data_IF_234914117575
#
_entry.id   IF_234914117575
#
_cell.length_a   1.000
_cell.length_b   1.000
_cell.length_c   1.000
_cell.angle_alpha   90.00
_cell.angle_beta   90.00
_cell.angle_gamma   90.00
#
_symmetry.space_group_name_H-M   'P 1'
#
loop_
_entity.id
_entity.type
_entity.pdbx_description
1 polymer ?
#
# COMPACT_ATOMS: atom_id res chain seq x y z
N UNK A 1 10.27 11.99 -22.54
CA UNK A 1 9.44 12.29 -22.15
C UNK A 1 9.42 12.37 -20.53
N UNK A 2 9.35 13.25 -19.76
CA UNK A 2 9.55 13.25 -18.37
C UNK A 2 8.15 12.48 -17.49
N UNK A 3 7.73 11.39 -16.90
CA UNK A 3 6.63 10.58 -16.32
C UNK A 3 6.15 11.70 -15.39
N UNK A 4 5.99 13.06 -15.62
CA UNK A 4 4.78 13.93 -15.06
C UNK A 4 3.48 13.90 -15.35
N UNK A 5 2.90 12.79 -16.42
CA UNK A 5 1.72 13.04 -16.77
C UNK A 5 1.11 11.81 -17.29
N UNK A 6 1.69 10.33 -16.61
CA UNK A 6 1.69 9.31 -17.06
C UNK A 6 1.91 8.40 -15.85
N UNK A 7 0.93 7.81 -15.73
CA UNK A 7 0.64 6.34 -14.69
C UNK A 7 1.00 5.07 -15.02
N UNK A 8 2.64 4.93 -14.66
CA UNK A 8 2.59 3.24 -15.34
C UNK A 8 1.82 2.28 -14.63
N UNK A 9 1.27 1.43 -15.30
CA UNK A 9 0.89 0.48 -15.22
C UNK A 9 1.40 -1.22 -15.38
N UNK A 10 1.52 -2.00 -14.65
CA UNK A 10 2.06 -3.15 -14.55
C UNK A 10 1.09 -3.86 -15.49
N UNK A 11 1.28 -4.82 -16.21
CA UNK A 11 0.42 -5.89 -16.74
C UNK A 11 -0.61 -6.60 -15.75
N UNK A 12 -0.13 -6.69 -14.33
CA UNK A 12 -1.17 -6.86 -13.24
C UNK A 12 -2.48 -6.09 -13.17
N UNK A 13 -1.87 -4.61 -13.30
CA UNK A 13 -2.72 -4.03 -12.65
C UNK A 13 -3.80 -3.50 -14.16
N UNK A 14 -3.47 -3.93 -15.34
CA UNK A 14 -4.11 -4.18 -16.60
C UNK A 14 -5.39 -5.45 -16.85
N UNK A 15 -4.86 -6.37 -16.19
CA UNK A 15 -5.46 -7.23 -16.42
C UNK A 15 -6.75 -7.82 -15.03
N UNK A 16 -6.07 -7.16 -14.10
CA UNK A 16 -7.02 -6.85 -12.73
C UNK A 16 -7.42 -5.54 -12.39
N UNK A 17 -8.48 -4.90 -13.13
CA UNK A 17 -8.45 -3.26 -12.88
C UNK A 17 -9.56 -3.05 -12.05
N UNK A 18 -9.93 -4.57 -11.20
CA UNK A 18 -10.68 -4.57 -10.33
C UNK A 18 -9.90 -4.42 -8.66
N UNK A 19 -8.55 -4.63 -8.79
CA UNK A 19 -7.48 -4.54 -8.12
C UNK A 19 -7.38 -2.94 -7.97
N UNK A 20 -7.41 -2.23 -8.47
CA UNK A 20 -6.73 -0.88 -8.09
C UNK A 20 -8.01 -0.02 -7.15
N UNK A 21 -6.93 0.50 -6.44
CA UNK A 21 -7.77 1.42 -5.23
C UNK A 21 -8.85 2.14 -5.68
N UNK A 22 -9.98 2.46 -4.91
CA UNK A 22 -11.05 3.19 -5.91
C UNK A 22 -11.54 4.28 -4.58
N UNK A 23 -11.98 5.18 -4.87
CA UNK A 23 -12.46 6.21 -4.04
C UNK A 23 -14.00 5.89 -3.79
N UNK A 24 -14.61 6.11 -2.64
CA UNK A 24 -15.24 6.44 -1.89
C UNK A 24 -17.31 5.86 -2.52
N UNK A 25 -16.69 6.84 -3.96
CA UNK A 25 -18.11 6.79 -4.72
C UNK A 25 -17.93 4.99 -6.18
N UNK A 26 -16.96 4.54 -6.35
CA UNK A 26 -15.97 3.67 -6.98
C UNK A 26 -15.93 4.23 -8.09
N UNK A 27 -15.75 5.57 -8.30
CA UNK A 27 -16.02 7.03 -9.68
C UNK A 27 -14.44 6.75 -10.45
N UNK A 28 -13.48 6.48 -9.33
CA UNK A 28 -12.40 7.01 -9.73
C UNK A 28 -11.16 5.65 -9.19
N UNK A 29 -10.49 5.21 -10.03
CA UNK A 29 -9.39 4.59 -9.81
C UNK A 29 -7.62 5.00 -9.76
N UNK A 30 -6.93 4.68 -8.39
CA UNK A 30 -5.34 5.05 -8.49
C UNK A 30 -4.96 4.45 -9.58
N UNK A 31 -4.34 4.57 -10.66
CA UNK A 31 -3.82 4.03 -11.45
C UNK A 31 -2.46 3.46 -11.00
N UNK A 32 -1.63 2.27 -10.81
CA UNK A 32 -0.78 1.73 -10.55
C UNK A 32 -0.84 1.51 -9.11
N UNK A 33 -1.93 1.33 -8.35
CA UNK A 33 -1.45 1.54 -6.30
C UNK A 33 -3.03 0.37 -6.55
N UNK A 34 -2.40 -0.72 -5.92
CA UNK A 34 -3.06 -1.94 -5.67
C UNK A 34 -3.62 -1.95 -4.29
N UNK A 35 -5.11 -2.47 -4.51
CA UNK A 35 -5.52 -2.19 -3.04
C UNK A 35 -5.38 -4.22 -2.58
N UNK A 36 -4.48 -4.05 -1.39
CA UNK A 36 -4.30 -5.28 -0.37
C UNK A 36 -5.21 -5.65 -0.01
N UNK A 37 -6.91 -5.16 0.26
CA UNK A 37 -7.89 -5.89 0.41
C UNK A 37 -8.40 -6.95 -0.22
N UNK A 38 -7.83 -7.14 -1.37
CA UNK A 38 -7.80 -8.70 -2.50
C UNK A 38 -6.53 -9.76 -1.85
N UNK A 39 -6.86 -10.46 -1.00
CA UNK A 39 -6.40 -11.71 -0.76
C UNK A 39 -5.90 -12.20 -2.17
N UNK A 40 -6.10 -12.02 -3.27
CA UNK A 40 -5.70 -12.50 -4.38
C UNK A 40 -4.28 -11.41 -5.12
N UNK A 41 -4.71 -10.56 -4.96
CA UNK A 41 -3.76 -9.49 -4.92
C UNK A 41 -2.64 -9.28 -4.50
N UNK A 42 -2.60 -10.00 -3.00
CA UNK A 42 -1.41 -9.98 -1.99
C UNK A 42 -0.57 -10.98 -2.68
N UNK A 43 -1.41 -12.12 -2.71
CA UNK A 43 -0.74 -13.54 -3.23
C UNK A 43 -0.41 -13.57 -4.71
N UNK A 44 -0.61 -12.63 -5.75
CA UNK A 44 -0.22 -12.69 -7.11
C UNK A 44 1.15 -11.63 -7.10
N UNK A 45 1.19 -10.39 -5.49
CA UNK A 45 2.41 -9.75 -5.33
C UNK A 45 3.64 -10.85 -4.73
N UNK A 46 2.96 -11.60 -3.69
CA UNK A 46 4.06 -12.84 -2.84
C UNK A 46 4.90 -13.59 -4.01
N UNK A 47 3.92 -14.43 -4.71
CA UNK A 47 4.28 -14.88 -5.97
C UNK A 47 4.79 -14.46 -6.91
N UNK A 48 5.30 -13.50 -7.39
CA UNK A 48 6.02 -12.57 -8.18
C UNK A 48 7.30 -12.19 -7.86
N UNK A 49 7.37 -12.01 -6.40
CA UNK A 49 8.36 -11.11 -5.37
C UNK A 49 9.47 -12.67 -5.01
N UNK A 50 8.85 -13.99 -4.74
CA UNK A 50 9.07 -15.27 -4.57
C UNK A 50 9.94 -15.67 -5.83
N UNK A 51 9.12 -15.96 -7.00
CA UNK A 51 10.01 -16.11 -8.43
C UNK A 51 11.00 -15.75 -8.68
N UNK A 52 10.75 -14.20 -8.42
CA UNK A 52 11.97 -13.19 -9.05
C UNK A 52 13.44 -13.86 -8.25
N UNK A 53 13.09 -14.03 -6.69
CA UNK A 53 14.56 -13.90 -5.76
C UNK A 53 14.67 -15.25 -6.07
N UNK A 54 14.16 -16.51 -6.14
CA UNK A 54 14.47 -17.66 -6.00
C UNK A 54 15.72 -18.39 -7.23
N UNK A 55 15.83 -17.86 -8.51
CA UNK A 55 16.79 -18.36 -8.73
C UNK A 55 18.07 -17.45 -8.48
N UNK A 56 17.95 -16.31 -7.96
CA UNK A 56 19.23 -15.29 -7.36
C UNK A 56 20.01 -15.61 -5.75
N UNK A 57 21.29 -14.87 -5.84
CA UNK A 57 21.73 -15.41 -4.97
C UNK A 57 21.47 -14.38 -3.70
N UNK A 58 20.39 -13.24 -3.87
CA UNK A 58 20.19 -12.30 -2.82
C UNK A 58 19.54 -12.50 -1.70
N UNK A 59 20.23 -12.37 -0.62
CA UNK A 59 19.90 -12.64 0.51
C UNK A 59 18.78 -12.76 1.50
N UNK A 60 17.78 -11.40 0.94
CA UNK A 60 16.54 -11.00 0.99
C UNK A 60 15.62 -10.48 0.27
N UNK A 61 14.57 -9.42 0.61
CA UNK A 61 13.47 -8.94 0.36
C UNK A 61 13.42 -7.54 0.89
N UNK A 62 13.73 -6.44 0.12
CA UNK A 62 13.08 -5.33 0.66
C UNK A 62 12.02 -5.05 0.01
N UNK A 63 10.80 -4.57 0.91
CA UNK A 63 9.52 -3.67 0.63
C UNK A 63 9.62 -2.50 0.41
N UNK A 64 9.49 -1.58 -0.48
CA UNK A 64 9.24 -0.56 -0.84
C UNK A 64 7.53 0.29 -0.81
N UNK A 65 7.16 0.68 0.54
CA UNK A 65 5.80 0.95 0.35
C UNK A 65 5.48 2.35 -0.11
N UNK A 66 6.35 2.55 -0.65
CA UNK A 66 6.31 4.13 -1.76
C UNK A 66 5.77 3.61 -3.26
N UNK A 67 5.07 4.55 -3.58
CA UNK A 67 4.40 4.42 -5.07
C UNK A 67 4.71 5.64 -6.19
N UNK A 68 4.90 5.27 -7.24
CA UNK A 68 5.57 5.88 -8.48
C UNK A 68 4.24 6.92 -9.14
N UNK A 69 2.91 6.24 -8.47
CA UNK A 69 1.64 6.40 -8.87
C UNK A 69 1.44 8.02 -8.46
N UNK A 70 0.37 8.58 -9.31
CA UNK A 70 -0.04 9.82 -9.34
C UNK A 70 -0.85 9.97 -7.64
N UNK A 71 -0.35 10.84 -7.14
CA UNK A 71 -1.06 10.97 -5.76
C UNK A 71 -2.55 11.00 -5.76
N UNK A 72 -3.10 10.81 -4.47
CA UNK A 72 -4.21 10.98 -4.37
C UNK A 72 -4.26 12.87 -3.78
N UNK A 73 -5.49 13.37 -4.05
CA UNK A 73 -5.96 14.82 -3.65
C UNK A 73 -5.81 15.05 -2.56
N UNK A 74 -6.15 13.78 -1.65
CA UNK A 74 -6.39 14.06 -0.29
C UNK A 74 -5.70 12.16 0.36
N UNK A 75 -5.47 12.57 1.89
CA UNK A 75 -5.08 11.35 2.23
C UNK A 75 -6.23 10.08 2.44
N UNK A 76 -7.79 10.36 2.31
CA UNK A 76 -8.72 9.50 2.75
C UNK A 76 -9.38 9.51 1.23
N UNK A 77 -8.49 9.61 0.34
CA UNK A 77 -9.75 9.79 -0.95
C UNK A 77 -9.29 8.18 -1.35
N UNK A 78 -8.80 7.15 -1.45
CA UNK A 78 -8.61 6.01 -1.59
C UNK A 78 -8.88 4.88 -0.90
N UNK A 79 -8.97 3.28 -1.38
CA UNK A 79 -9.01 2.61 -0.66
C UNK A 79 -10.87 1.82 0.03
N UNK A 80 -11.33 2.62 -0.80
CA UNK A 80 -13.12 2.09 -0.97
C UNK A 80 -13.22 0.74 -1.69
N UNK A 81 -12.78 -0.17 -2.04
CA UNK A 81 -12.81 -1.45 -2.64
C UNK A 81 -13.73 -2.48 -1.88
N UNK A 82 -14.47 -3.29 -2.77
CA UNK A 82 -15.36 -3.70 -2.17
C UNK A 82 -15.03 -4.59 -0.88
N UNK A 83 -13.69 -5.64 -0.89
CA UNK A 83 -13.99 -6.40 0.40
C UNK A 83 -13.23 -5.17 1.56
N UNK A 84 -12.82 -4.24 1.55
CA UNK A 84 -12.64 -3.58 2.32
C UNK A 84 -13.93 -2.72 2.92
N UNK A 85 -14.65 -2.35 2.08
CA UNK A 85 -15.99 -1.68 2.71
C UNK A 85 -16.58 -2.89 3.06
N UNK A 86 -16.50 -4.23 2.87
CA UNK A 86 -17.02 -5.33 3.51
C UNK A 86 -16.89 -5.78 4.56
N UNK A 87 -15.76 -5.99 4.46
CA UNK A 87 -15.08 -5.96 6.00
C UNK A 87 -15.30 -5.09 6.90
N UNK A 88 -15.30 -4.00 6.57
CA UNK A 88 -15.94 -2.62 7.44
C UNK A 88 -17.21 -2.36 8.07
N UNK A 89 -18.04 -2.75 7.02
CA UNK A 89 -19.73 -3.72 7.06
C UNK A 89 -19.33 -4.20 7.99
N UNK A 90 -18.97 -5.55 8.12
CA UNK A 90 -18.99 -6.52 9.12
C UNK A 90 -18.23 -6.20 10.54
N UNK A 91 -17.63 -5.17 11.01
CA UNK A 91 -16.84 -5.20 11.88
C UNK A 91 -17.56 -4.17 12.70
N UNK A 92 -18.42 -3.70 12.11
CA UNK A 92 -18.63 -2.47 12.66
C UNK A 92 -20.37 -1.92 12.05
N UNK A 93 -20.89 -2.60 11.32
CA UNK A 93 -22.70 -2.36 10.91
C UNK A 93 -22.73 -0.98 10.03
N UNK A 94 -21.80 -0.52 9.40
CA UNK A 94 -21.73 0.86 8.77
C UNK A 94 -21.32 0.55 7.16
N UNK A 95 -22.30 1.15 6.57
CA UNK A 95 -21.71 1.26 4.93
C UNK A 95 -21.18 2.45 5.01
N UNK A 96 -20.05 2.33 4.78
CA UNK A 96 -18.85 3.52 4.74
C UNK A 96 -18.93 4.05 3.23
N UNK A 97 -19.74 3.58 2.33
CA UNK A 97 -19.92 4.64 0.68
C UNK A 97 -21.09 5.30 1.20
N UNK A 98 -21.80 5.24 2.07
CA UNK A 98 -23.42 6.16 2.03
C UNK A 98 -23.09 7.03 3.55
N UNK A 99 -22.78 6.27 4.59
CA UNK A 99 -23.01 6.90 5.79
C UNK A 99 -21.76 7.24 6.59
N UNK A 100 -21.99 8.34 7.85
CA UNK A 100 -20.31 8.56 8.51
C UNK A 100 -20.33 7.70 9.26
N UNK A 101 -18.69 7.78 9.25
CA UNK A 101 -17.65 6.56 9.85
C UNK A 101 -16.47 6.86 10.37
N UNK A 102 -15.95 5.96 11.40
CA UNK A 102 -14.98 6.50 12.45
C UNK A 102 -13.83 6.48 11.64
N UNK A 103 -13.53 7.30 10.70
CA UNK A 103 -11.72 7.50 10.49
C UNK A 103 -10.84 6.72 10.26
N UNK A 104 -10.22 6.96 11.82
CA UNK A 104 -9.59 6.17 12.06
C UNK A 104 -9.36 4.47 12.37
N UNK A 105 -10.90 4.39 12.35
CA UNK A 105 -10.66 2.54 12.49
C UNK A 105 -11.44 2.08 10.59
N UNK A 106 -10.92 2.94 10.28
CA UNK A 106 -11.27 3.08 8.21
C UNK A 106 -9.65 2.46 8.00
N UNK A 107 -8.85 4.20 8.73
CA UNK A 107 -7.28 3.54 8.29
C UNK A 107 -6.57 2.29 8.95
N UNK A 108 -7.47 2.40 10.16
CA UNK A 108 -6.51 0.96 10.55
C UNK A 108 -6.55 -0.63 10.20
N UNK A 109 -8.03 -0.64 9.33
CA UNK A 109 -8.61 -1.47 8.64
C UNK A 109 -7.61 -1.79 7.20
N UNK A 110 -7.29 -0.85 6.71
CA UNK A 110 -6.29 -0.54 5.48
C UNK A 110 -4.93 -0.86 5.74
N UNK A 111 -4.86 -0.49 7.14
CA UNK A 111 -3.28 -0.83 7.56
C UNK A 111 -3.10 -2.42 8.25
N UNK A 112 -4.29 -3.17 8.23
CA UNK A 112 -4.40 -4.56 8.79
C UNK A 112 -4.31 -5.52 7.26
N UNK A 113 -4.10 -4.78 6.12
CA UNK A 113 -4.77 -5.34 4.87
C UNK A 113 -2.93 -5.68 4.55
N UNK A 114 -1.82 -4.40 5.24
CA UNK A 114 -1.10 -4.30 4.64
C UNK A 114 -0.10 -5.66 5.64
N UNK A 115 -0.67 -5.27 7.08
CA UNK A 115 -0.34 -6.42 7.74
C UNK A 115 -0.01 -8.14 7.67
N UNK A 116 -1.48 -8.21 6.45
CA UNK A 116 -2.07 -9.13 6.12
C UNK A 116 -0.84 -10.04 5.20
N UNK A 117 -0.48 -9.03 4.33
CA UNK A 117 0.56 -9.24 3.20
C UNK A 117 1.74 -9.05 3.70
N UNK A 118 2.33 -8.61 5.01
CA UNK A 118 3.74 -8.76 5.25
C UNK A 118 3.39 -10.44 5.84
N UNK A 119 2.37 -10.62 6.79
CA UNK A 119 2.17 -12.35 7.22
C UNK A 119 2.44 -12.87 6.23
N UNK A 120 1.75 -13.13 5.54
CA UNK A 120 1.30 -14.16 3.92
C UNK A 120 2.82 -14.07 3.46
N UNK A 121 3.46 -13.54 3.56
CA UNK A 121 4.92 -12.84 2.57
C UNK A 121 5.62 -13.78 3.77
N UNK A 122 5.91 -13.20 4.94
CA UNK A 122 6.63 -14.31 6.08
C UNK A 122 6.38 -15.70 5.84
N UNK A 123 5.10 -16.30 5.88
CA UNK A 123 4.84 -17.93 5.19
C UNK A 123 5.48 -18.36 4.49
N UNK A 124 5.41 -17.60 3.04
CA UNK A 124 5.55 -17.76 1.66
C UNK A 124 7.25 -17.68 1.17
N UNK A 125 8.09 -17.28 2.59
CA UNK A 125 9.71 -16.53 2.05
C UNK A 125 10.21 -17.08 2.95
N UNK A 126 11.40 -18.00 2.89
CA UNK A 126 12.17 -18.41 4.02
C UNK A 126 13.60 -17.75 3.73
N UNK A 127 13.67 -16.24 3.81
CA UNK A 127 14.90 -15.07 3.34
C UNK A 127 14.61 -14.04 4.31
N UNK A 128 15.29 -13.11 5.06
CA UNK A 128 15.15 -11.77 5.48
C UNK A 128 14.10 -11.03 4.78
N UNK A 129 13.63 -10.43 4.98
CA UNK A 129 12.51 -9.39 4.91
C UNK A 129 13.03 -7.92 5.32
N UNK A 130 13.24 -6.76 4.63
CA UNK A 130 13.01 -5.62 5.08
C UNK A 130 11.70 -4.90 4.43
N UNK A 131 11.25 -3.98 5.14
CA UNK A 131 10.43 -2.98 5.13
C UNK A 131 10.22 -1.54 5.24
N UNK A 132 10.48 -0.83 4.12
CA UNK A 132 10.94 0.45 4.18
C UNK A 132 9.59 1.28 4.32
N UNK A 133 9.21 2.14 5.70
CA UNK A 133 8.54 3.44 6.04
C UNK A 133 8.67 4.50 5.94
N UNK A 134 7.53 5.47 6.18
CA UNK A 134 7.72 7.06 6.54
C UNK A 134 8.38 7.07 7.94
N UNK A 135 8.55 8.18 7.85
CA UNK A 135 8.15 8.58 10.03
C UNK A 135 7.38 8.57 10.28
N UNK A 136 6.54 7.62 11.19
CA UNK A 136 5.51 7.79 11.79
C UNK A 136 4.85 6.55 11.77
N UNK A 137 3.07 6.85 12.26
CA UNK A 137 2.68 5.65 12.02
C UNK A 137 1.43 5.89 11.06
N UNK A 138 1.80 6.50 9.97
CA UNK A 138 1.18 6.51 8.70
C UNK A 138 1.62 6.39 7.35
N UNK A 139 1.03 5.82 6.55
CA UNK A 139 1.72 5.66 5.17
C UNK A 139 2.17 6.71 4.38
N UNK A 140 1.12 7.71 4.72
CA UNK A 140 1.60 9.03 4.52
C UNK A 140 1.01 9.81 2.78
N UNK A 141 1.16 10.67 2.20
CA UNK A 141 0.90 11.60 1.06
C UNK A 141 2.31 10.99 0.11
N UNK A 142 2.42 10.21 -1.10
CA UNK A 142 0.93 10.64 -1.95
C UNK A 142 -0.02 9.33 -1.73
N UNK A 143 -0.05 8.45 -1.14
CA UNK A 143 -0.60 7.25 -1.05
C UNK A 143 -2.27 7.22 -0.10
N UNK A 144 -1.65 7.70 1.18
CA UNK A 144 -2.93 7.85 1.98
C UNK A 144 -2.57 8.14 3.34
N UNK A 145 -3.69 8.02 4.23
CA UNK A 145 -3.80 7.92 5.59
C UNK A 145 -3.46 6.28 6.23
N UNK A 146 -3.25 5.82 5.88
CA UNK A 146 -3.13 3.74 6.49
C UNK A 146 -2.52 4.33 7.46
N UNK A 147 -2.68 3.43 8.32
CA UNK A 147 -2.26 2.93 9.80
C UNK A 147 -0.99 1.85 9.27
N UNK A 148 0.17 2.33 9.85
CA UNK A 148 1.38 1.36 9.95
C UNK A 148 1.44 0.88 10.70
N UNK A 149 1.26 -0.55 11.38
CA UNK A 149 1.24 -1.87 12.22
C UNK A 149 2.93 -1.99 12.86
N UNK A 150 3.81 -0.77 12.68
CA UNK A 150 4.97 -1.44 12.57
C UNK A 150 5.28 -2.19 13.60
N UNK A 151 4.75 -1.27 14.71
CA UNK A 151 5.23 -2.33 15.90
C UNK A 151 4.88 -4.23 16.61
N UNK A 152 3.27 -3.82 15.62
CA UNK A 152 2.91 -5.44 15.40
C UNK A 152 4.00 -6.28 15.05
N UNK A 153 3.95 -5.45 13.76
CA UNK A 153 5.14 -6.28 12.66
C UNK A 153 6.41 -6.65 13.32
N UNK A 154 7.07 -5.59 14.00
CA UNK A 154 8.36 -6.25 15.17
C UNK A 154 7.92 -7.35 16.04
N UNK A 155 6.57 -7.19 16.41
CA UNK A 155 6.19 -7.47 18.18
C UNK A 155 5.95 -9.53 17.37
N UNK A 156 5.74 -9.44 16.48
CA UNK A 156 5.37 -10.74 15.66
C UNK A 156 6.34 -11.40 15.03
N UNK A 157 7.59 -10.80 14.46
CA UNK A 157 8.38 -11.20 13.80
C UNK A 157 8.15 -11.40 12.65
N UNK A 158 7.64 -10.68 11.82
CA UNK A 158 6.80 -10.23 9.98
C UNK A 158 8.52 -9.64 9.67
N UNK A 159 9.08 -9.08 9.83
CA UNK A 159 10.44 -8.51 9.09
C UNK A 159 11.72 -8.91 10.15
N UNK A 160 12.47 -9.08 9.21
CA UNK A 160 14.24 -8.47 9.65
C UNK A 160 14.40 -7.37 9.95
N UNK A 161 14.15 -6.20 8.92
CA UNK A 161 14.88 -5.05 9.35
C UNK A 161 13.56 -3.92 8.67
N UNK A 162 13.44 -2.81 9.20
CA UNK A 162 12.84 -1.78 9.49
C UNK A 162 13.65 -0.45 9.19
N UNK A 163 13.50 0.25 7.36
CA UNK A 163 14.07 1.20 6.81
C UNK A 163 13.02 2.28 7.57
N UNK A 164 13.48 3.45 8.39
CA UNK A 164 12.53 3.97 8.75
C UNK A 164 12.98 5.45 7.87
N UNK A 165 12.34 6.58 7.71
CA UNK A 165 12.70 7.92 6.98
C UNK A 165 12.67 7.72 5.46
N UNK A 166 11.78 6.33 4.95
CA UNK A 166 11.73 6.34 3.30
C UNK A 166 10.85 7.47 2.91
N UNK A 167 10.62 8.69 2.91
CA UNK A 167 9.89 9.50 2.05
C UNK A 167 9.17 9.40 1.26
N UNK A 168 8.07 8.90 1.20
CA UNK A 168 6.87 8.23 -0.16
C UNK A 168 6.84 9.23 -1.69
N UNK A 169 7.35 10.38 -1.04
CA UNK A 169 7.38 11.25 -2.20
C UNK A 169 8.73 11.46 -3.07
N UNK A 170 10.04 10.80 -2.32
CA UNK A 170 10.94 10.93 -2.70
C UNK A 170 11.61 9.80 -3.55
N UNK A 171 12.53 9.88 -4.79
CA UNK A 171 13.03 8.83 -5.11
C UNK A 171 14.43 8.79 -5.00
N UNK A 172 14.99 7.59 -4.31
CA UNK A 172 16.05 7.88 -3.29
C UNK A 172 17.28 7.64 -4.11
N UNK A 173 17.14 7.01 -5.42
CA UNK A 173 17.99 7.14 -6.27
C UNK A 173 18.33 7.85 -7.39
N UNK A 174 17.55 8.92 -7.19
CA UNK A 174 17.61 10.31 -8.33
C UNK A 174 17.29 11.18 -7.43
N UNK A 175 17.03 11.38 -5.85
CA UNK A 175 16.81 12.46 -5.01
C UNK A 175 15.65 13.53 -5.75
N UNK A 176 15.24 13.26 -6.99
CA UNK A 176 13.86 13.68 -7.38
C UNK A 176 12.67 13.85 -6.82
N UNK A 177 12.31 14.54 -6.52
CA UNK A 177 10.57 14.60 -5.88
C UNK A 177 9.69 14.24 -6.97
N UNK A 178 9.01 12.88 -6.63
CA UNK A 178 7.84 12.70 -7.06
C UNK A 178 6.81 13.06 -6.91
N UNK A 179 6.32 13.79 -7.80
CA UNK A 179 5.36 14.88 -7.61
C UNK A 179 5.34 16.25 -7.12
N UNK A 180 6.39 17.16 -7.38
CA UNK A 180 6.45 18.32 -6.22
C UNK A 180 5.52 19.33 -6.24
N UNK A 181 4.29 19.50 -7.19
CA UNK A 181 2.94 20.19 -7.01
C UNK A 181 1.70 19.36 -5.99
N UNK A 182 2.05 18.32 -5.69
CA UNK A 182 0.74 17.53 -5.13
C UNK A 182 1.33 17.16 -3.66
N UNK A 183 2.14 17.76 -2.82
CA UNK A 183 2.61 17.40 -1.68
C UNK A 183 1.49 18.39 -0.47
N UNK A 184 0.15 17.93 -1.19
CA UNK A 184 -0.91 18.51 -0.11
C UNK A 184 -0.58 18.20 0.94
N UNK A 185 0.01 19.62 1.89
CA UNK A 185 -0.16 19.28 3.14
C UNK A 185 -0.74 18.96 4.15
N UNK A 186 -1.47 18.11 4.81
CA UNK A 186 -2.32 17.54 5.53
C UNK A 186 -1.75 16.86 6.92
N UNK A 187 -0.77 16.94 7.71
CA UNK A 187 -1.06 16.62 8.95
C UNK A 187 -2.23 17.15 9.49
#
# INVERSE_FOLDING_TARGET
MHGRHVSWQSELTREHPEWLVVDREGRTRQRGVVSLAYPEARRAFIERWTQLIAPTLFDGLFICLRSQSRPAEHGDQFGFNEPACAEFRARYGVNVRREDFDRQAWRDLLGDFITALLTELRAALDRPIGVGIARGDLLGPPLGNTTLQWREWIRRGLLDHLVVDQNSSQCPSMWHQLWPMHRGGGY
#
